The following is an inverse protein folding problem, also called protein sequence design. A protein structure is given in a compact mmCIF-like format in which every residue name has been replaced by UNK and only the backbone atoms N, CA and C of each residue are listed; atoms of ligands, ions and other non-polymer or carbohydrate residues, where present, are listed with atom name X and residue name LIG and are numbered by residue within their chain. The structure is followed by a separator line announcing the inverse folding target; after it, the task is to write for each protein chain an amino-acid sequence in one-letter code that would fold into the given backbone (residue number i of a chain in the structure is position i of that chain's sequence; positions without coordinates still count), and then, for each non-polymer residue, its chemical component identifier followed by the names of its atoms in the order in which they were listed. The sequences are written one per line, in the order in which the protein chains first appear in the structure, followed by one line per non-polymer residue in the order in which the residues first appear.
data_IF_819391411289
#
_entry.id   IF_819391411289
#
_cell.length_a   1.000
_cell.length_b   1.000
_cell.length_c   1.000
_cell.angle_alpha   90.00
_cell.angle_beta   90.00
_cell.angle_gamma   90.00
#
_symmetry.space_group_name_H-M   'P 1'
#
loop_
_entity.id
_entity.type
_entity.pdbx_description
1 polymer ?
#
# COMPACT_ATOMS: atom_id res chain seq x y z
N UNK A 1 -5.49 16.87 -6.59
CA UNK A 1 -5.04 15.61 -5.16
C UNK A 1 -5.97 16.12 -4.07
N UNK A 2 -6.51 15.32 -3.49
CA UNK A 2 -6.78 15.09 -2.10
C UNK A 2 -6.73 15.56 -1.11
N UNK A 3 -6.85 16.37 -0.20
CA UNK A 3 -6.54 17.23 0.99
C UNK A 3 -5.93 16.08 2.35
N UNK A 4 -5.07 15.68 2.90
CA UNK A 4 -4.54 15.19 3.57
C UNK A 4 -6.01 15.09 4.96
N UNK A 5 -6.52 16.33 5.16
CA UNK A 5 -7.37 16.11 6.47
C UNK A 5 -8.61 15.61 5.55
N UNK A 6 -8.77 15.43 4.25
CA UNK A 6 -10.22 15.04 3.93
C UNK A 6 -9.83 13.55 3.74
N UNK A 7 -8.44 13.34 3.78
CA UNK A 7 -8.09 11.65 3.50
C UNK A 7 -8.21 11.06 4.90
N UNK A 8 -7.43 11.81 5.77
CA UNK A 8 -8.18 11.19 7.31
C UNK A 8 -9.77 11.19 7.65
N UNK A 9 -10.42 12.59 7.27
CA UNK A 9 -11.43 11.91 8.17
C UNK A 9 -12.33 11.25 7.43
N UNK A 10 -12.28 10.83 5.74
CA UNK A 10 -12.65 9.88 5.35
C UNK A 10 -12.19 8.30 6.20
N UNK A 11 -11.23 7.81 6.17
CA UNK A 11 -10.25 6.92 7.38
C UNK A 11 -11.01 6.82 8.44
N UNK A 12 -11.58 7.71 8.94
CA UNK A 12 -11.90 7.98 10.53
C UNK A 12 -14.12 7.03 10.25
N UNK A 13 -14.08 7.31 9.23
CA UNK A 13 -15.22 6.54 9.04
C UNK A 13 -15.61 5.63 8.56
N UNK A 14 -14.62 4.58 8.16
CA UNK A 14 -14.41 3.30 7.64
C UNK A 14 -13.25 2.65 8.34
N UNK A 15 -13.80 2.44 9.67
CA UNK A 15 -12.53 1.63 10.51
C UNK A 15 -13.12 0.19 10.36
N UNK A 16 -13.57 -0.39 9.32
CA UNK A 16 -13.84 -1.61 9.35
C UNK A 16 -12.81 -2.16 7.88
N UNK A 17 -12.59 -1.09 6.91
CA UNK A 17 -11.98 -0.93 6.13
C UNK A 17 -11.12 -1.69 6.03
N UNK A 18 -10.55 -3.26 5.55
CA UNK A 18 -9.90 -4.06 5.23
C UNK A 18 -8.66 -3.53 4.01
N UNK A 19 -9.07 -3.04 2.72
CA UNK A 19 -8.40 -3.15 1.84
C UNK A 19 -8.35 -1.36 1.29
N UNK A 20 -7.48 -0.73 1.30
CA UNK A 20 -7.15 0.36 1.25
C UNK A 20 -6.36 0.52 -0.52
N UNK A 21 -6.67 1.53 -1.34
CA UNK A 21 -5.71 1.72 -2.21
C UNK A 21 -6.00 2.90 -2.70
N UNK A 22 -4.71 3.82 -2.95
CA UNK A 22 -4.90 5.07 -2.60
C UNK A 22 -3.80 5.28 -4.22
N UNK A 23 -4.18 6.17 -5.20
CA UNK A 23 -3.75 6.64 -6.53
C UNK A 23 -3.51 8.25 -6.07
N UNK A 24 -2.46 8.80 -6.23
CA UNK A 24 -1.72 10.07 -5.76
C UNK A 24 -1.36 10.39 -7.78
N UNK A 25 -2.08 10.77 -8.44
CA UNK A 25 -1.90 11.59 -9.62
C UNK A 25 -1.65 12.61 -9.53
N UNK A 26 -0.10 12.57 -10.09
CA UNK A 26 0.21 14.44 -11.09
C UNK A 26 -0.98 14.74 -11.61
N UNK A 27 -1.62 15.31 -11.29
CA UNK A 27 -2.73 16.48 -12.65
C UNK A 27 -1.30 16.98 -13.18
N UNK A 28 -1.51 17.23 -14.52
CA UNK A 28 -0.30 17.44 -15.83
C UNK A 28 -0.53 18.89 -15.46
N UNK A 29 -0.51 19.39 -14.68
CA UNK A 29 -0.79 21.10 -14.59
C UNK A 29 0.76 21.65 -15.14
N UNK A 30 0.54 22.41 -16.28
CA UNK A 30 1.53 23.44 -16.74
C UNK A 30 2.53 24.06 -15.41
N UNK A 31 3.56 23.88 -15.67
CA UNK A 31 4.33 24.24 -14.80
C UNK A 31 4.00 25.49 -14.41
N UNK A 32 3.46 25.94 -13.61
CA UNK A 32 3.33 27.20 -13.45
C UNK A 32 4.29 27.74 -12.57
N UNK A 33 4.80 28.58 -12.91
CA UNK A 33 6.67 29.19 -12.55
C UNK A 33 6.39 30.00 -10.83
N UNK A 34 5.28 29.97 -10.33
CA UNK A 34 4.78 30.83 -9.43
C UNK A 34 4.23 30.32 -7.86
N UNK A 35 4.84 30.11 -7.11
CA UNK A 35 4.67 29.45 -5.91
C UNK A 35 4.89 28.15 -5.35
N UNK A 36 6.22 28.01 -4.32
CA UNK A 36 6.47 26.52 -3.99
C UNK A 36 5.47 26.00 -3.22
N UNK A 37 4.47 25.72 -3.70
CA UNK A 37 3.18 24.38 -3.27
C UNK A 37 4.04 23.27 -3.26
N UNK A 38 5.05 22.69 -2.03
CA UNK A 38 5.29 21.23 -2.08
C UNK A 38 4.20 20.96 -2.72
N UNK A 39 3.91 19.41 -3.45
CA UNK A 39 2.90 18.83 -3.59
C UNK A 39 3.00 17.65 -2.30
N UNK A 40 2.02 18.03 -1.10
CA UNK A 40 1.85 17.38 -0.29
C UNK A 40 1.60 16.43 -0.42
N UNK A 41 1.83 15.00 -0.18
CA UNK A 41 1.56 13.63 -0.69
C UNK A 41 -0.21 13.66 0.70
N UNK A 42 -0.83 12.93 0.43
CA UNK A 42 -1.92 12.82 1.36
C UNK A 42 -1.90 11.76 2.00
N UNK A 43 -0.61 11.11 1.70
CA UNK A 43 -0.27 9.69 2.80
C UNK A 43 1.22 10.29 3.16
N UNK A 44 1.34 11.35 4.22
CA UNK A 44 2.58 11.42 4.87
C UNK A 44 2.96 10.59 5.95
N UNK A 45 4.05 10.91 6.69
CA UNK A 45 4.53 9.61 7.37
C UNK A 45 3.16 9.99 9.04
N UNK A 46 2.87 11.24 9.06
CA UNK A 46 1.41 11.41 9.98
C UNK A 46 0.48 10.27 9.77
N UNK A 47 0.01 10.13 8.63
CA UNK A 47 -1.00 9.26 8.25
C UNK A 47 -0.51 8.02 8.90
N UNK A 48 0.61 7.73 8.40
CA UNK A 48 1.79 5.75 8.49
C UNK A 48 1.61 5.25 9.82
N UNK A 49 1.78 6.48 10.77
CA UNK A 49 1.92 6.28 12.07
C UNK A 49 0.80 6.52 13.06
N UNK A 50 -0.40 6.58 12.32
CA UNK A 50 -1.81 6.45 12.83
C UNK A 50 -2.51 5.49 12.57
N UNK A 51 -1.65 4.77 11.43
CA UNK A 51 -1.68 3.20 10.71
C UNK A 51 -0.89 2.28 11.40
N UNK A 52 0.07 2.70 12.18
CA UNK A 52 0.94 2.00 12.75
C UNK A 52 0.32 1.68 14.21
N UNK A 53 0.22 0.02 14.95
CA UNK A 53 -0.45 -0.17 15.85
C UNK A 53 0.68 0.20 17.37
N UNK A 54 0.67 0.78 17.90
CA UNK A 54 1.59 0.86 19.40
C UNK A 54 1.27 -0.62 19.95
N UNK A 55 2.26 -0.90 20.48
CA UNK A 55 2.36 -2.05 21.50
C UNK A 55 1.11 -2.03 22.21
N UNK A 56 0.41 -3.58 21.75
CA UNK A 56 -0.81 -4.29 22.68
C UNK A 56 -2.20 -2.92 22.08
N UNK A 57 -1.80 -2.37 21.39
CA UNK A 57 -3.16 -1.09 21.09
C UNK A 57 -3.49 -1.65 19.67
N UNK A 58 -4.42 -1.25 19.52
CA UNK A 58 -5.30 -0.88 17.80
C UNK A 58 -4.62 0.01 17.27
N UNK A 59 -4.21 0.46 15.87
CA UNK A 59 -4.13 1.48 15.18
C UNK A 59 -5.08 2.24 15.30
N UNK A 60 -4.85 3.70 15.20
CA UNK A 60 -6.15 4.62 15.24
C UNK A 60 -6.88 4.64 13.94
N UNK A 61 -6.17 4.71 12.70
CA UNK A 61 -7.23 4.44 11.35
C UNK A 61 -6.37 3.06 11.18
N UNK A 62 -7.88 2.67 10.53
CA UNK A 62 -8.26 1.34 10.11
C UNK A 62 -7.42 0.31 10.65
N UNK A 63 -7.93 -0.03 12.10
CA UNK A 63 -7.75 -1.03 12.86
C UNK A 63 -7.85 -2.65 12.15
N UNK A 64 -8.64 -2.90 11.18
CA UNK A 64 -8.87 -3.76 10.76
C UNK A 64 -8.26 -3.96 8.92
N UNK A 65 -7.42 -3.06 8.49
CA UNK A 65 -6.69 -3.65 7.42
C UNK A 65 -5.29 -4.56 7.73
N UNK A 66 -5.75 -5.41 6.12
CA UNK A 66 -5.01 -6.18 5.36
C UNK A 66 -4.15 -5.99 4.62
N UNK A 67 -4.43 -4.63 3.58
CA UNK A 67 -4.15 -4.59 2.22
C UNK A 67 -3.70 -3.34 2.10
N UNK A 68 -2.62 -2.36 2.05
CA UNK A 68 -2.24 -1.71 1.51
C UNK A 68 -1.88 -1.63 0.29
N UNK A 69 -2.40 -0.67 -0.99
CA UNK A 69 -1.91 -0.23 -1.65
C UNK A 69 -1.44 1.48 -2.18
N UNK A 70 -0.69 2.09 -2.18
CA UNK A 70 -0.49 3.49 -2.59
C UNK A 70 0.60 3.77 -3.76
N UNK A 71 0.06 4.56 -4.67
CA UNK A 71 0.93 4.71 -6.08
C UNK A 71 0.84 6.55 -6.28
N UNK A 72 1.79 6.46 -6.77
CA UNK A 72 2.00 8.03 -7.60
C UNK A 72 3.02 9.03 -6.87
N UNK A 73 3.23 10.45 -6.22
CA UNK A 73 4.13 11.06 -5.54
C UNK A 73 3.88 10.65 -4.18
N UNK A 74 4.75 9.81 -3.68
CA UNK A 74 4.90 9.93 -1.90
C UNK A 74 5.53 10.44 -1.37
N UNK A 75 5.30 10.73 0.05
CA UNK A 75 5.97 11.65 1.28
C UNK A 75 5.96 10.91 2.32
N UNK A 76 6.78 9.80 2.38
CA UNK A 76 6.84 9.62 3.60
C UNK A 76 7.96 8.83 3.54
N UNK A 77 8.66 8.32 5.03
CA UNK A 77 10.38 7.53 5.08
C UNK A 77 9.67 6.35 5.01
N UNK A 78 10.92 5.42 4.31
CA UNK A 78 10.50 3.76 4.55
C UNK A 78 11.00 3.50 5.84
N UNK A 79 11.49 4.28 6.90
CA UNK A 79 11.47 3.54 8.15
C UNK A 79 10.26 4.10 9.13
N UNK A 80 9.45 4.56 8.47
CA UNK A 80 7.91 5.12 8.72
C UNK A 80 6.98 3.90 8.46
N UNK A 81 7.30 3.58 7.33
CA UNK A 81 6.60 2.42 6.96
C UNK A 81 6.61 1.13 7.19
N UNK A 82 7.87 0.90 7.37
CA UNK A 82 8.72 -0.20 8.03
C UNK A 82 8.42 -0.60 9.41
N UNK A 83 8.52 0.53 10.66
CA UNK A 83 7.43 0.77 11.25
C UNK A 83 6.02 0.05 11.78
N UNK A 84 5.40 1.02 10.53
CA UNK A 84 4.17 0.40 10.46
C UNK A 84 3.25 -0.63 10.02
N UNK A 85 4.11 -1.46 9.26
CA UNK A 85 4.11 -3.05 8.90
C UNK A 85 4.67 -3.97 10.05
N UNK A 86 6.09 -3.59 10.66
CA UNK A 86 5.92 -4.25 11.46
C UNK A 86 5.17 -4.44 12.99
N UNK A 87 4.53 -3.48 12.80
CA UNK A 87 3.32 -3.56 13.72
C UNK A 87 2.29 -4.17 13.24
N UNK A 88 2.19 -4.82 12.39
CA UNK A 88 1.04 -5.50 11.79
C UNK A 88 1.05 -6.43 11.30
N UNK A 89 2.42 -6.54 11.25
CA UNK A 89 2.91 -7.98 10.72
C UNK A 89 2.78 -9.22 12.01
N UNK A 90 3.19 -8.93 13.62
CA UNK A 90 3.15 -9.70 14.56
C UNK A 90 2.20 -10.57 14.67
N UNK A 91 2.81 -11.70 15.13
CA UNK A 91 2.06 -12.95 14.58
C UNK A 91 1.72 -13.51 16.20
N UNK A 92 2.05 -12.62 17.30
CA UNK A 92 1.74 -13.18 18.76
C UNK A 92 1.24 -12.66 19.29
N UNK A 93 -0.07 -12.56 18.70
CA UNK A 93 -1.40 -11.61 19.25
C UNK A 93 -2.35 -11.65 18.32
N UNK A 94 -3.86 -12.16 19.00
CA UNK A 94 -4.97 -12.14 18.64
C UNK A 94 -5.75 -10.93 17.98
N UNK A 95 -4.81 -10.14 17.44
CA UNK A 95 -4.85 -8.93 16.72
C UNK A 95 -5.97 -9.32 15.62
N UNK A 96 -6.89 -8.94 15.54
CA UNK A 96 -7.39 -8.77 14.15
C UNK A 96 -6.94 -8.17 12.80
N UNK A 97 -5.62 -7.15 13.33
CA UNK A 97 -5.46 -5.89 12.18
C UNK A 97 -4.08 -6.69 11.57
N UNK A 98 -4.01 -8.06 11.41
CA UNK A 98 -2.77 -8.59 10.28
C UNK A 98 -2.39 -8.12 8.71
N UNK A 99 -1.82 -7.30 8.77
CA UNK A 99 -1.41 -6.78 7.41
C UNK A 99 -0.75 -8.26 6.60
N UNK A 100 -1.80 -8.25 5.41
CA UNK A 100 -1.10 -9.65 4.45
C UNK A 100 -0.92 -9.15 3.26
N UNK A 101 -1.17 -7.82 2.81
CA UNK A 101 -0.40 -7.13 1.61
C UNK A 101 0.11 -5.97 1.51
N UNK A 102 1.23 -5.61 1.24
CA UNK A 102 1.56 -3.94 1.12
C UNK A 102 2.38 -3.65 -0.72
N UNK A 103 1.84 -3.10 -1.51
CA UNK A 103 1.84 -2.16 -2.50
C UNK A 103 2.76 -1.06 -2.80
N UNK A 104 3.96 -0.61 -3.58
CA UNK A 104 4.31 0.79 -2.99
C UNK A 104 5.04 1.05 -4.49
N UNK A 105 4.12 1.89 -5.14
CA UNK A 105 4.34 2.49 -6.58
C UNK A 105 4.43 4.12 -6.63
N UNK A 106 5.89 4.21 -6.50
CA UNK A 106 6.39 5.81 -5.91
C UNK A 106 6.42 5.96 -7.88
N UNK A 107 6.21 7.32 -7.90
CA UNK A 107 6.50 7.69 -9.14
C UNK A 107 7.93 8.76 -9.22
N UNK A 108 8.46 9.47 -10.42
CA UNK A 108 9.78 9.97 -10.41
C UNK A 108 9.83 11.31 -9.56
N UNK A 109 8.75 11.72 -9.10
CA UNK A 109 8.59 13.00 -8.26
C UNK A 109 8.55 12.52 -6.67
N UNK A 110 8.72 11.33 -6.40
CA UNK A 110 8.32 10.42 -5.64
C UNK A 110 9.53 11.10 -4.55
N UNK A 111 9.35 11.61 -3.21
CA UNK A 111 10.66 11.96 -1.90
C UNK A 111 10.54 10.45 -1.37
N UNK A 112 9.72 9.38 -1.11
CA UNK A 112 9.60 8.30 -0.65
C UNK A 112 10.82 7.39 -1.75
N UNK A 113 11.97 7.41 -0.81
CA UNK A 113 13.02 6.58 -1.14
C UNK A 113 13.26 5.27 -0.14
N UNK A 114 12.71 3.78 -0.16
CA UNK A 114 13.14 2.45 -0.04
C UNK A 114 14.45 2.50 -0.25
N UNK A 115 15.51 2.50 1.02
CA UNK A 115 16.88 2.07 0.94
C UNK A 115 16.77 0.41 0.56
N UNK A 116 18.02 -0.17 0.06
CA UNK A 116 17.82 -1.74 0.13
C UNK A 116 17.65 -2.31 1.19
N UNK A 117 18.16 -2.10 2.46
CA UNK A 117 17.80 -2.35 3.56
C UNK A 117 16.36 -2.45 4.19
N UNK A 118 15.43 -1.41 3.98
CA UNK A 118 13.96 -1.49 4.29
C UNK A 118 13.71 -2.42 2.88
N UNK A 119 13.96 -2.40 2.12
CA UNK A 119 13.61 -3.29 0.83
C UNK A 119 13.28 -5.03 1.59
N UNK A 120 14.54 -5.29 1.76
CA UNK A 120 14.84 -6.48 2.06
C UNK A 120 14.33 -6.72 3.38
N UNK A 121 13.70 -5.76 4.26
CA UNK A 121 13.28 -6.05 5.60
C UNK A 121 11.66 -6.03 5.48
N UNK A 122 11.14 -5.43 4.68
CA UNK A 122 9.72 -5.49 4.34
C UNK A 122 9.41 -7.05 3.39
N UNK A 123 10.69 -7.01 2.58
CA UNK A 123 10.04 -8.69 1.74
C UNK A 123 10.62 -9.69 3.18
N UNK A 124 11.43 -9.64 4.15
CA UNK A 124 11.54 -11.07 5.18
C UNK A 124 10.37 -10.93 5.87
N UNK A 125 9.83 -10.01 6.04
CA UNK A 125 8.29 -9.79 6.39
C UNK A 125 7.23 -10.41 6.06
N UNK A 126 7.12 -9.75 4.61
CA UNK A 126 5.76 -10.26 3.83
C UNK A 126 5.69 -11.14 3.11
N UNK A 127 6.66 -11.38 2.96
CA UNK A 127 7.32 -12.66 1.19
C UNK A 127 7.24 -12.03 0.24
N UNK A 128 6.31 -12.85 -0.69
CA UNK A 128 5.66 -13.01 -2.07
C UNK A 128 4.56 -11.37 -1.89
N UNK A 129 4.10 -11.04 -0.96
CA UNK A 129 3.09 -10.23 -0.92
C UNK A 129 3.84 -8.72 -0.53
N UNK A 130 5.03 -8.66 -0.23
CA UNK A 130 5.29 -7.14 -1.01
C UNK A 130 5.90 -7.03 -2.19
N UNK A 131 4.49 -6.39 -2.56
CA UNK A 131 4.66 -5.77 -3.90
C UNK A 131 5.16 -4.63 -4.75
N UNK A 132 6.63 -4.62 -5.28
CA UNK A 132 7.39 -3.56 -5.22
C UNK A 132 7.23 -3.76 -6.88
N UNK A 133 6.84 -2.63 -8.02
CA UNK A 133 7.42 -2.69 -9.68
C UNK A 133 9.01 -2.80 -9.64
N UNK A 134 9.86 -3.57 -9.78
CA UNK A 134 10.92 -3.38 -10.18
C UNK A 134 11.09 -2.18 -11.66
N UNK A 135 11.65 -0.76 -10.51
CA UNK A 135 12.35 0.08 -11.81
C UNK A 135 11.24 0.50 -12.75
N UNK A 136 10.74 1.26 -12.67
CA UNK A 136 10.25 2.71 -13.71
C UNK A 136 9.70 2.47 -15.12
N UNK A 137 9.40 0.79 -15.28
CA UNK A 137 8.83 0.61 -16.75
C UNK A 137 7.52 0.50 -16.86
N UNK A 138 6.85 0.10 -16.22
CA UNK A 138 5.43 -0.54 -16.19
C UNK A 138 4.52 0.96 -15.68
N UNK A 139 4.76 1.82 -15.42
CA UNK A 139 4.17 3.32 -15.08
C UNK A 139 2.80 3.26 -16.14
N UNK A 140 3.01 3.08 -17.96
CA UNK A 140 2.67 3.01 -18.93
C UNK A 140 1.28 2.17 -19.00
N UNK A 141 1.51 1.02 -18.98
CA UNK A 141 0.50 -0.48 -18.88
C UNK A 141 -0.58 -0.23 -18.10
N UNK A 142 -0.43 0.19 -16.97
CA UNK A 142 -1.54 0.12 -15.16
C UNK A 142 -2.94 0.52 -15.85
N UNK A 143 -2.86 1.79 -16.66
CA UNK A 143 -3.85 2.08 -17.75
C UNK A 143 -5.02 1.26 -18.03
N UNK A 144 -4.51 -0.37 -17.66
CA UNK A 144 -4.87 -2.10 -17.93
C UNK A 144 -5.28 -2.64 -17.16
N UNK A 145 -4.73 -2.05 -15.48
CA UNK A 145 -4.90 -2.62 -14.50
C UNK A 145 -6.23 -2.55 -13.56
N UNK A 146 -6.92 -1.57 -14.03
CA UNK A 146 -8.07 -1.16 -13.40
C UNK A 146 -9.07 -2.40 -13.82
N UNK A 147 -8.67 -3.62 -14.36
CA UNK A 147 -9.75 -5.27 -14.50
C UNK A 147 -9.44 -5.81 -13.52
N UNK A 148 -8.69 -5.36 -11.98
CA UNK A 148 -8.69 -6.13 -10.92
C UNK A 148 -9.51 -6.78 -10.30
N UNK A 149 -11.07 -6.94 -11.24
CA UNK A 149 -12.08 -7.87 -10.64
C UNK A 149 -11.95 -9.46 -10.68
N UNK A 150 -10.85 -9.78 -11.11
CA UNK A 150 -11.22 -11.19 -11.05
C UNK A 150 -9.71 -11.81 -10.39
N UNK A 151 -9.69 -12.35 -9.11
CA UNK A 151 -9.31 -13.53 -8.80
C UNK A 151 -10.12 -13.95 -7.37
N UNK A 152 -10.76 -14.52 -7.17
CA UNK A 152 -10.93 -15.67 -6.31
C UNK A 152 -10.30 -16.98 -6.93
N UNK A 153 -9.66 -17.30 -6.04
CA UNK A 153 -9.41 -19.01 -6.53
C UNK A 153 -9.55 -20.14 -7.75
N UNK A 154 -8.89 -21.02 -8.57
CA UNK A 154 -8.70 -21.87 -8.40
C UNK A 154 -8.08 -23.33 -8.37
N UNK A 155 -8.22 -23.62 -7.56
CA UNK A 155 -7.41 -25.07 -7.37
C UNK A 155 -7.54 -26.02 -8.61
N UNK A 156 -6.50 -26.24 -9.42
CA UNK A 156 -6.43 -27.34 -10.27
C UNK A 156 -6.42 -28.57 -10.11
N UNK A 157 -7.43 -28.65 -10.08
CA UNK A 157 -8.19 -30.26 -10.12
C UNK A 157 -7.72 -30.76 -11.17
N UNK A 158 -6.91 -32.11 -11.82
CA UNK A 158 -6.62 -33.01 -12.74
C UNK A 158 -7.55 -33.76 -12.79
N UNK A 159 -8.30 -33.88 -13.65
CA UNK A 159 -9.20 -35.06 -14.12
C UNK A 159 -8.69 -35.63 -15.05
N UNK A 160 -8.43 -37.21 -14.57
CA UNK A 160 -8.16 -38.08 -15.61
C UNK A 160 -9.44 -39.41 -15.92
N UNK A 161 -9.58 -39.28 -17.19
CA UNK A 161 -10.46 -40.18 -17.80
C UNK A 161 -9.37 -41.04 -18.13
N UNK A 162 -10.27 -42.19 -17.55
CA UNK A 162 -9.65 -43.63 -17.68
C UNK A 162 -9.85 -43.80 -19.38
N UNK A 163 -9.11 -44.55 -19.81
CA UNK A 163 -9.61 -44.99 -21.54
C UNK A 163 -9.64 -46.76 -20.86
N UNK A 164 -11.26 -46.88 -21.04
CA UNK A 164 -11.16 -48.26 -21.83
C UNK A 164 -10.73 -48.86 -22.94
N UNK A 165 -9.90 -50.06 -22.99
CA UNK A 165 -9.56 -51.07 -24.45
C UNK A 165 -10.00 -52.07 -23.68
#
# INVERSE_FOLDING_TARGET
MMPRDQLVWILEQLPHLQHLSIQELVERQPPCPVLGHQHASSIDDNVLRRLTAPLGCNPTLLPELRGLTVAGVLEFGGDVLLDMVKSRVDLNLESPSHLEFLCVYPEICSTTELDDSTEMQLEDLLGDKFIQPESAIIIRSQRRAMDFKERPQALTYRYQPEFME
#
